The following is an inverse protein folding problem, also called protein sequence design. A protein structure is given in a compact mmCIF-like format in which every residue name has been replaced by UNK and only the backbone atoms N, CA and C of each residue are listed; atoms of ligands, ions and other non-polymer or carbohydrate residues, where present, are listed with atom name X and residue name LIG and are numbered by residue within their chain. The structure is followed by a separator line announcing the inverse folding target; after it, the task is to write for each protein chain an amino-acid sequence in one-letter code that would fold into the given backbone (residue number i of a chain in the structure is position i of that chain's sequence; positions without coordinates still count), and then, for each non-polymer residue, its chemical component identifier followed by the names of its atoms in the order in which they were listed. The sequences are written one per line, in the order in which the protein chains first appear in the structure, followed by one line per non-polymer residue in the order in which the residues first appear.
data_IF_760402660020
#
_entry.id   IF_760402660020
#
_cell.length_a   1.000
_cell.length_b   1.000
_cell.length_c   1.000
_cell.angle_alpha   90.00
_cell.angle_beta   90.00
_cell.angle_gamma   90.00
#
_symmetry.space_group_name_H-M   'P 1'
#
loop_
_entity.id
_entity.type
_entity.pdbx_description
1 polymer ?
#
# COMPACT_ATOMS: atom_id res chain seq x y z
N UNK A 1 -3.01 -24.00 20.00
CA UNK A 1 -2.46 -23.41 18.61
C UNK A 1 -3.65 -22.86 18.52
N UNK A 2 -4.90 -22.58 17.73
CA UNK A 2 -5.73 -21.33 17.03
C UNK A 2 -5.44 -20.22 18.10
N UNK A 3 -5.82 -20.82 19.19
CA UNK A 3 -6.38 -19.00 20.12
C UNK A 3 -4.95 -18.38 20.01
N UNK A 4 -3.55 -18.66 20.02
CA UNK A 4 -2.39 -18.36 19.98
C UNK A 4 -2.46 -17.33 18.86
N UNK A 5 -2.94 -17.68 17.22
CA UNK A 5 -2.80 -16.37 16.29
C UNK A 5 -4.03 -16.09 16.63
N UNK A 6 -5.13 -16.42 16.96
CA UNK A 6 -6.32 -15.58 17.08
C UNK A 6 -5.97 -14.41 17.76
N UNK A 7 -5.04 -14.39 19.03
CA UNK A 7 -4.13 -13.10 19.99
C UNK A 7 -3.30 -12.48 19.45
N UNK A 8 -2.61 -12.86 18.57
CA UNK A 8 -1.58 -12.00 17.61
C UNK A 8 -2.40 -10.97 16.60
N UNK A 9 -3.44 -11.45 16.09
CA UNK A 9 -4.39 -11.02 15.34
C UNK A 9 -4.98 -9.70 15.77
N UNK A 10 -5.82 -10.15 16.96
CA UNK A 10 -5.83 -8.85 18.16
C UNK A 10 -4.95 -7.55 18.57
N UNK A 11 -3.86 -8.27 18.51
CA UNK A 11 -2.98 -7.43 19.04
C UNK A 11 -2.48 -6.57 18.08
N UNK A 12 -2.05 -6.81 16.66
CA UNK A 12 -2.08 -5.95 15.71
C UNK A 12 -3.39 -5.06 15.56
N UNK A 13 -4.43 -5.18 15.44
CA UNK A 13 -5.72 -3.88 16.26
C UNK A 13 -5.28 -2.87 17.15
N UNK A 14 -4.51 -2.88 17.97
CA UNK A 14 -4.38 -2.00 19.37
C UNK A 14 -3.28 -1.05 18.80
N UNK A 15 -2.76 -1.05 17.81
CA UNK A 15 -1.86 0.30 17.54
C UNK A 15 -2.61 1.29 17.74
N UNK A 16 -2.25 2.33 18.22
CA UNK A 16 -2.67 3.91 18.51
C UNK A 16 -2.56 4.33 17.14
N UNK A 17 -3.10 4.54 16.22
CA UNK A 17 -3.26 5.18 14.76
C UNK A 17 -3.83 6.49 15.10
N UNK A 18 -2.67 7.46 15.23
CA UNK A 18 -2.87 8.63 15.27
C UNK A 18 -3.92 9.21 13.69
N UNK A 19 -4.76 8.83 13.29
CA UNK A 19 -4.95 9.56 12.48
C UNK A 19 -6.36 10.86 12.47
N UNK A 20 -6.57 11.42 11.82
CA UNK A 20 -7.70 12.57 11.47
C UNK A 20 -8.28 12.46 10.37
N UNK A 21 -9.07 13.15 10.17
CA UNK A 21 -10.05 12.68 9.11
C UNK A 21 -9.51 14.08 8.64
N UNK A 22 -9.39 13.71 7.37
CA UNK A 22 -8.17 14.39 5.89
C UNK A 22 -9.73 15.10 5.57
N UNK A 23 -9.87 16.24 5.87
CA UNK A 23 -10.76 17.40 5.65
C UNK A 23 -9.84 19.04 5.24
N UNK A 24 -10.41 19.25 4.24
CA UNK A 24 -9.44 20.97 3.63
C UNK A 24 -10.24 22.16 4.67
N UNK A 25 -9.97 22.84 5.40
CA UNK A 25 -10.80 24.39 5.50
C UNK A 25 -9.44 25.41 4.83
N UNK A 26 -8.66 24.64 4.29
CA UNK A 26 -7.82 26.22 3.40
C UNK A 26 -7.60 25.87 1.81
N UNK A 27 -7.58 26.61 1.41
CA UNK A 27 -7.31 26.51 -0.25
C UNK A 27 -5.66 25.45 -0.59
N UNK A 28 -5.40 25.11 -1.89
CA UNK A 28 -4.01 24.69 -2.46
C UNK A 28 -4.12 25.91 -3.37
N UNK A 29 -2.08 25.67 -3.57
CA UNK A 29 -2.13 25.89 -4.95
C UNK A 29 -1.92 24.78 -5.82
N UNK A 30 -1.46 24.74 -6.62
CA UNK A 30 -1.38 23.77 -8.12
C UNK A 30 0.04 22.54 -7.41
N UNK A 31 0.73 23.42 -7.15
CA UNK A 31 2.37 22.75 -6.95
C UNK A 31 1.96 22.31 -5.45
N UNK A 32 0.95 22.92 -3.89
CA UNK A 32 0.92 21.97 -3.06
C UNK A 32 -0.05 20.79 -3.27
N UNK A 33 -1.01 20.78 -3.98
CA UNK A 33 -1.85 19.99 -4.47
C UNK A 33 -1.32 18.92 -5.37
N UNK A 34 -0.29 19.03 -6.24
CA UNK A 34 0.85 18.05 -6.96
C UNK A 34 1.43 17.31 -5.93
N UNK A 35 2.19 17.83 -4.75
CA UNK A 35 2.85 16.95 -3.87
C UNK A 35 2.21 16.77 -2.88
N UNK A 36 0.74 17.10 -2.62
CA UNK A 36 -0.08 16.03 -1.56
C UNK A 36 -0.05 14.72 -2.56
N UNK A 37 -1.18 15.38 -3.72
CA UNK A 37 -1.12 14.30 -4.31
C UNK A 37 -0.26 12.82 -4.90
N UNK A 38 1.13 13.09 -5.15
CA UNK A 38 2.33 12.57 -4.92
C UNK A 38 2.66 11.77 -3.59
N UNK A 39 2.68 12.40 -2.53
CA UNK A 39 2.55 11.78 -1.38
C UNK A 39 1.24 10.94 -0.39
N UNK A 40 0.32 11.12 -1.19
CA UNK A 40 -0.90 10.37 -0.58
C UNK A 40 -0.61 9.66 -1.56
N UNK A 41 -0.36 9.56 -2.83
CA UNK A 41 -0.60 8.76 -3.86
C UNK A 41 0.06 7.45 -4.00
N UNK A 42 1.72 7.61 -2.79
CA UNK A 42 2.49 6.98 -2.73
C UNK A 42 2.05 6.38 -1.19
N UNK A 43 1.66 7.02 -0.22
CA UNK A 43 0.84 6.43 0.91
C UNK A 43 -0.50 5.12 0.47
N UNK A 44 -0.90 5.56 -0.19
CA UNK A 44 -2.19 4.41 -0.16
C UNK A 44 -1.93 3.59 -1.18
N UNK A 45 -0.83 3.03 -2.14
CA UNK A 45 -0.83 2.59 -3.22
C UNK A 45 -0.98 0.94 -2.25
N UNK A 46 -1.16 0.22 -3.33
CA UNK A 46 -0.60 -1.11 -3.13
C UNK A 46 0.74 -1.56 -2.98
N UNK A 47 1.02 -2.56 -1.79
CA UNK A 47 2.17 -3.04 -1.68
C UNK A 47 2.96 -3.96 -2.26
N UNK A 48 3.95 -4.50 -2.46
CA UNK A 48 4.39 -5.95 -2.87
C UNK A 48 3.71 -7.35 -1.49
N UNK A 49 4.79 -7.31 -0.51
CA UNK A 49 4.42 -7.86 0.73
C UNK A 49 4.68 -9.42 0.33
N UNK A 50 5.26 -9.55 -0.84
CA UNK A 50 4.95 -11.22 -1.18
C UNK A 50 6.60 -11.60 -2.59
N UNK A 51 6.46 -12.58 -2.01
CA UNK A 51 7.90 -13.21 -2.73
C UNK A 51 6.76 -13.45 -4.08
N UNK A 52 8.00 -13.98 -5.11
CA UNK A 52 7.85 -13.74 -6.68
C UNK A 52 7.22 -15.27 -7.02
N UNK A 53 7.49 -16.10 -6.32
CA UNK A 53 6.49 -17.51 -6.56
C UNK A 53 5.24 -17.19 -6.70
N UNK A 54 4.41 -18.39 -7.33
CA UNK A 54 3.12 -18.26 -7.41
C UNK A 54 2.68 -19.35 -6.22
N UNK A 55 1.10 -18.69 -6.16
CA UNK A 55 0.91 -19.88 -5.28
C UNK A 55 0.35 -21.06 -5.42
N UNK A 56 0.24 -21.59 -6.76
CA UNK A 56 -0.71 -22.47 -7.03
C UNK A 56 -2.31 -22.82 -6.90
N UNK A 57 -2.73 -23.45 -7.97
CA UNK A 57 -4.12 -23.69 -7.88
C UNK A 57 -4.71 -23.42 -7.02
N UNK A 58 -4.37 -24.60 -6.02
CA UNK A 58 -4.74 -24.63 -4.10
C UNK A 58 -4.45 -23.64 -3.62
N UNK A 59 -3.60 -23.02 -3.92
CA UNK A 59 -2.81 -21.69 -3.23
C UNK A 59 -3.61 -20.61 -2.77
N UNK A 60 -3.43 -20.05 -1.28
CA UNK A 60 -4.45 -18.49 -0.90
C UNK A 60 -3.33 -18.41 0.22
N UNK A 61 -3.48 -16.96 -0.05
CA UNK A 61 -2.23 -15.59 1.58
C UNK A 61 -3.66 -15.12 1.89
N UNK A 62 -4.07 -14.94 3.15
CA UNK A 62 -4.86 -14.29 3.47
C UNK A 62 -4.16 -13.80 5.07
N UNK A 63 -4.25 -12.21 5.03
CA UNK A 63 -3.01 -11.48 6.02
C UNK A 63 -4.01 -10.45 6.52
N UNK A 64 -2.78 -9.82 7.70
CA UNK A 64 -2.72 -8.45 7.93
C UNK A 64 -2.06 -7.91 7.96
N UNK A 65 -1.81 -6.30 7.12
CA UNK A 65 -0.66 -6.02 6.94
C UNK A 65 -0.79 -4.35 8.00
N UNK A 66 0.09 -3.71 7.85
CA UNK A 66 0.42 -2.65 8.36
C UNK A 66 1.79 -1.68 7.35
N UNK A 67 1.41 -0.53 6.76
CA UNK A 67 2.38 0.02 6.34
C UNK A 67 2.63 1.54 7.00
N UNK A 68 3.72 1.43 7.57
CA UNK A 68 4.30 3.24 8.25
C UNK A 68 5.05 3.86 6.79
N UNK A 69 4.42 4.85 6.17
CA UNK A 69 4.95 6.23 5.38
C UNK A 69 5.35 7.63 6.35
N UNK A 70 6.72 8.21 5.95
CA UNK A 70 7.42 9.04 6.29
C UNK A 70 6.83 10.09 5.70
N UNK A 71 6.44 11.14 6.26
CA UNK A 71 5.77 12.37 5.86
C UNK A 71 6.50 13.51 6.43
N UNK A 72 6.31 14.59 5.80
CA UNK A 72 6.81 15.82 6.08
C UNK A 72 6.11 16.81 6.40
N UNK A 73 5.69 16.39 8.25
CA UNK A 73 4.94 17.11 8.96
C UNK A 73 5.14 18.31 8.96
N UNK A 74 5.84 19.08 8.41
CA UNK A 74 6.32 20.87 8.66
C UNK A 74 5.71 21.20 6.78
N UNK A 75 5.39 20.53 5.97
CA UNK A 75 5.44 20.62 4.64
C UNK A 75 3.80 21.60 4.76
N UNK A 76 3.48 22.45 3.93
CA UNK A 76 2.33 23.00 4.07
C UNK A 76 0.82 22.73 3.14
N UNK A 77 1.47 21.49 2.57
CA UNK A 77 0.10 20.52 1.86
C UNK A 77 -0.51 19.22 3.35
N UNK A 78 0.51 19.02 3.57
CA UNK A 78 0.21 18.01 5.40
C UNK A 78 -0.74 18.90 6.22
N UNK A 79 0.12 20.40 6.64
CA UNK A 79 -0.42 21.08 7.64
C UNK A 79 -1.71 20.92 7.49
N UNK A 80 -2.24 21.45 5.93
CA UNK A 80 -3.44 21.83 5.73
C UNK A 80 -4.47 20.92 5.52
N UNK A 81 -3.81 19.34 4.99
CA UNK A 81 -4.11 18.57 4.92
C UNK A 81 -5.41 17.80 6.70
N UNK A 82 -4.50 17.97 7.49
CA UNK A 82 -4.79 17.88 9.13
C UNK A 82 -4.93 18.79 9.96
N UNK A 83 -5.19 20.16 9.21
CA UNK A 83 -5.77 21.30 9.83
C UNK A 83 -4.41 21.77 10.88
N UNK A 84 -3.07 21.40 10.69
CA UNK A 84 -1.82 21.73 11.48
C UNK A 84 -1.43 20.44 11.87
N UNK A 85 -1.43 19.51 12.50
CA UNK A 85 -1.59 18.21 13.29
C UNK A 85 -0.92 17.31 12.75
N UNK A 86 -0.27 17.35 11.22
CA UNK A 86 0.44 16.09 10.62
C UNK A 86 1.53 15.65 11.58
N UNK A 87 0.66 14.05 11.15
CA UNK A 87 2.00 13.25 11.85
C UNK A 87 3.26 13.19 11.09
N UNK A 88 4.34 12.33 11.57
CA UNK A 88 5.60 12.48 11.03
C UNK A 88 5.05 11.13 10.00
N UNK A 89 4.49 9.95 10.78
CA UNK A 89 4.39 9.29 9.91
C UNK A 89 2.95 8.51 9.58
N UNK A 90 2.35 8.24 8.80
CA UNK A 90 0.84 7.61 8.14
C UNK A 90 1.13 6.41 8.60
N UNK A 91 0.35 5.72 8.96
CA UNK A 91 0.46 4.56 9.54
C UNK A 91 -0.88 3.75 8.93
N UNK A 92 -1.11 2.80 8.11
CA UNK A 92 -1.90 2.61 7.28
C UNK A 92 -2.47 0.61 7.09
N UNK A 93 -3.42 0.52 8.51
CA UNK A 93 -3.49 -1.18 8.33
C UNK A 93 -4.25 -1.52 7.10
N UNK A 94 -4.15 -3.07 6.73
CA UNK A 94 -4.78 -3.40 5.56
C UNK A 94 -4.66 -4.87 5.62
N UNK A 95 -6.31 -5.41 5.71
CA UNK A 95 -6.53 -6.74 5.14
C UNK A 95 -6.27 -7.03 3.64
N UNK A 96 -5.85 -7.98 3.32
CA UNK A 96 -5.28 -8.66 1.99
C UNK A 96 -5.93 -9.93 1.87
N UNK A 97 -6.38 -10.81 0.84
CA UNK A 97 -6.30 -11.51 0.75
C UNK A 97 -5.88 -12.16 -0.86
N UNK A 98 -5.54 -13.27 -1.53
CA UNK A 98 -4.86 -13.48 -2.71
C UNK A 98 -5.04 -15.09 -2.71
N UNK A 99 -4.96 -15.25 -4.00
CA UNK A 99 -5.49 -16.70 -4.66
C UNK A 99 -4.75 -17.06 -6.06
N UNK A 100 -4.18 -18.40 -5.69
CA UNK A 100 -3.61 -18.56 -6.93
C UNK A 100 -4.43 -19.22 -8.06
N UNK A 101 -4.17 -19.19 -9.08
CA UNK A 101 -4.73 -19.94 -10.33
C UNK A 101 -3.63 -20.65 -11.36
N UNK A 102 -4.29 -21.37 -12.41
CA UNK A 102 -3.46 -21.86 -13.25
C UNK A 102 -2.54 -21.21 -13.91
N UNK A 103 -1.23 -22.02 -14.32
CA UNK A 103 -0.40 -21.49 -15.49
C UNK A 103 0.51 -20.00 -14.22
N UNK A 104 0.60 -20.28 -13.28
CA UNK A 104 1.51 -19.38 -12.41
C UNK A 104 0.53 -17.93 -12.35
N UNK A 105 -0.67 -17.50 -12.14
CA UNK A 105 -1.22 -16.61 -11.83
C UNK A 105 -2.03 -16.13 -10.77
N UNK A 106 -2.12 -15.41 -10.02
CA UNK A 106 -2.31 -15.00 -8.76
C UNK A 106 -3.13 -13.36 -9.26
N UNK A 107 -4.07 -13.57 -8.20
CA UNK A 107 -5.37 -12.41 -8.06
C UNK A 107 -5.58 -12.22 -6.45
N UNK A 108 -5.48 -10.76 -6.09
CA UNK A 108 -5.54 -10.61 -5.13
C UNK A 108 -6.80 -9.53 -5.41
N UNK A 109 -6.80 -9.09 -3.48
CA UNK A 109 -7.67 -7.62 -3.11
C UNK A 109 -7.20 -7.37 -1.83
N UNK A 110 -7.14 -6.31 -1.73
CA UNK A 110 -7.30 -5.58 -0.12
C UNK A 110 -8.03 -4.53 0.29
N UNK A 111 -8.51 -4.63 1.43
CA UNK A 111 -9.51 -3.48 1.86
C UNK A 111 -8.42 -2.74 3.68
N UNK A 112 -8.53 -1.61 3.23
CA UNK A 112 -8.12 -0.51 4.28
C UNK A 112 -9.14 0.46 4.97
N UNK A 113 -9.04 0.37 6.00
CA UNK A 113 -10.65 1.47 6.99
C UNK A 113 -9.09 1.85 8.26
N UNK A 114 -8.45 3.49 7.99
CA UNK A 114 -7.61 3.47 9.22
C UNK A 114 -8.87 4.42 10.11
N UNK A 115 -8.33 3.46 11.42
CA UNK A 115 -9.66 3.96 12.43
C UNK A 115 -9.02 5.65 13.13
N UNK A 116 -10.50 6.24 13.08
CA UNK A 116 -10.41 7.40 13.61
C UNK A 116 -10.29 8.32 12.29
N UNK A 117 -10.49 8.15 11.08
CA UNK A 117 -10.68 9.18 10.14
C UNK A 117 -11.65 8.10 8.95
N UNK A 118 -11.57 9.56 7.74
CA UNK A 118 -12.76 9.09 6.87
C UNK A 118 -12.06 8.63 6.12
N UNK A 119 -10.71 7.89 6.16
CA UNK A 119 -10.02 6.93 4.99
C UNK A 119 -10.43 5.97 4.84
N UNK A 120 -10.64 5.28 3.76
CA UNK A 120 -10.92 3.80 2.99
C UNK A 120 -10.34 3.32 1.53
N UNK A 121 -9.82 2.34 1.64
CA UNK A 121 -8.66 2.26 0.62
C UNK A 121 -9.53 0.66 0.16
N UNK A 122 -9.36 0.18 -1.30
CA UNK A 122 -9.98 -0.83 -1.93
C UNK A 122 -8.48 -0.87 -3.09
N UNK A 123 -8.23 -2.07 -3.48
CA UNK A 123 -7.29 -2.60 -3.95
C UNK A 123 -7.60 -3.76 -4.75
N UNK A 124 -7.15 -4.23 -5.95
CA UNK A 124 -6.68 -5.40 -6.59
C UNK A 124 -5.52 -5.32 -6.84
N UNK A 125 -5.02 -6.52 -7.04
CA UNK A 125 -3.69 -7.10 -7.83
C UNK A 125 -4.02 -8.46 -9.11
N UNK A 126 -2.93 -7.97 -10.02
CA UNK A 126 -3.40 -9.66 -11.17
C UNK A 126 -1.54 -9.65 -10.98
N UNK A 127 -1.06 -11.04 -10.35
CA UNK A 127 0.39 -11.27 -10.57
C UNK A 127 0.53 -12.51 -11.82
N UNK A 128 1.93 -12.57 -12.21
CA UNK A 128 2.04 -13.67 -13.27
C UNK A 128 3.21 -14.17 -13.03
N UNK A 129 3.74 -15.12 -12.49
CA UNK A 129 5.11 -15.82 -12.74
C UNK A 129 5.71 -15.86 -14.02
N UNK A 130 6.93 -15.33 -14.26
CA UNK A 130 7.57 -15.41 -15.48
C UNK A 130 8.40 -16.79 -15.63
N UNK A 131 8.92 -17.02 -14.05
CA UNK A 131 10.29 -18.34 -13.66
C UNK A 131 8.97 -18.54 -12.19
N UNK A 132 8.46 -20.15 -12.27
CA UNK A 132 8.08 -20.10 -11.03
C UNK A 132 8.94 -21.02 -9.67
N UNK A 133 9.96 -20.75 -10.10
CA UNK A 133 11.29 -20.95 -9.40
C UNK A 133 11.30 -22.53 -8.72
N UNK A 134 12.39 -22.94 -8.25
CA UNK A 134 13.00 -24.22 -7.66
C UNK A 134 13.75 -24.34 -6.66
N UNK A 135 14.14 -25.17 -6.09
CA UNK A 135 14.98 -25.72 -5.43
C UNK A 135 16.58 -24.99 -5.66
N UNK A 136 16.85 -25.13 -7.03
CA UNK A 136 17.97 -24.34 -7.59
C UNK A 136 17.98 -23.40 -8.25
N UNK A 137 16.97 -23.04 -8.68
CA UNK A 137 16.39 -21.69 -9.44
C UNK A 137 15.56 -20.51 -8.92
N UNK A 138 15.30 -19.32 -8.97
CA UNK A 138 14.92 -18.67 -8.15
C UNK A 138 13.61 -18.21 -9.42
N UNK A 139 12.75 -17.99 -8.55
CA UNK A 139 11.21 -16.81 -9.11
C UNK A 139 11.55 -16.11 -9.89
N UNK A 140 10.59 -15.85 -10.59
CA UNK A 140 10.54 -14.09 -11.78
C UNK A 140 9.21 -13.78 -11.37
N UNK A 141 8.28 -13.07 -11.32
CA UNK A 141 7.11 -12.15 -11.27
C UNK A 141 6.94 -11.59 -12.06
N UNK A 142 6.44 -10.77 -12.71
CA UNK A 142 5.37 -9.66 -12.72
C UNK A 142 3.87 -9.15 -12.22
N UNK A 143 3.74 -7.79 -11.70
CA UNK A 143 2.45 -7.51 -11.27
C UNK A 143 2.04 -6.04 -11.45
N UNK A 144 0.75 -6.37 -11.60
CA UNK A 144 0.01 -4.96 -11.53
C UNK A 144 -0.84 -4.96 -10.74
N UNK A 145 -1.58 -3.57 -10.39
CA UNK A 145 -1.85 -3.30 -9.27
C UNK A 145 -3.12 -2.02 -10.01
N UNK A 146 -3.96 -1.83 -8.90
CA UNK A 146 -5.01 -0.92 -8.80
C UNK A 146 -5.24 -0.31 -7.26
N UNK A 147 -5.65 1.07 -6.94
CA UNK A 147 -5.79 1.54 -5.67
C UNK A 147 -6.59 2.45 -5.72
N UNK A 148 -7.60 2.51 -5.15
CA UNK A 148 -9.06 3.90 -4.79
C UNK A 148 -8.96 4.30 -3.79
N UNK A 149 -8.91 5.16 -2.96
CA UNK A 149 -9.28 6.38 -2.03
C UNK A 149 -10.82 6.23 -2.21
N UNK A 150 -11.25 6.21 -1.24
CA UNK A 150 -12.72 6.50 -0.78
C UNK A 150 -13.17 6.71 0.88
N UNK A 151 -14.22 7.29 0.85
CA UNK A 151 -14.28 8.12 2.09
C UNK A 151 -13.84 9.28 2.62
N UNK A 152 -12.99 10.09 1.84
CA UNK A 152 -12.53 11.47 1.48
C UNK A 152 -13.48 11.81 0.52
N UNK A 153 -13.75 13.02 1.42
CA UNK A 153 -14.72 13.62 -0.57
C UNK A 153 -13.99 15.22 -1.02
N UNK A 154 -13.19 15.36 -0.30
CA UNK A 154 -12.53 16.67 -0.92
C UNK A 154 -11.47 16.43 -1.52
N UNK A 155 -10.89 15.07 -2.11
CA UNK A 155 -10.24 14.15 -3.05
C UNK A 155 -10.13 13.15 -3.16
N UNK A 156 -9.97 12.86 -4.82
CA UNK A 156 -10.60 11.69 -5.60
C UNK A 156 -8.67 11.31 -5.58
N UNK A 157 -8.40 10.04 -5.28
CA UNK A 157 -7.10 9.72 -5.87
C UNK A 157 -7.30 8.07 -6.05
N UNK A 158 -6.42 7.73 -7.14
CA UNK A 158 -6.49 6.17 -7.59
C UNK A 158 -4.86 6.16 -7.94
N UNK A 159 -4.31 4.55 -7.99
CA UNK A 159 -2.89 4.91 -8.10
C UNK A 159 -2.70 3.37 -9.08
N UNK A 160 -2.19 3.30 -9.92
CA UNK A 160 -1.81 2.36 -10.66
C UNK A 160 -0.52 1.55 -10.40
N UNK A 161 -0.05 0.11 -10.50
CA UNK A 161 1.18 0.08 -10.29
C UNK A 161 1.65 -1.22 -11.38
N UNK A 162 2.87 -1.34 -11.98
CA UNK A 162 3.57 -2.71 -12.49
C UNK A 162 4.96 -3.05 -11.65
N UNK A 163 5.28 -4.12 -11.17
CA UNK A 163 6.44 -4.32 -10.72
C UNK A 163 6.80 -5.71 -11.28
N UNK A 164 7.86 -5.63 -11.57
CA UNK A 164 8.98 -7.03 -11.36
C UNK A 164 9.69 -6.82 -10.48
N UNK A 165 9.33 -9.10 -9.85
CA UNK A 165 9.96 -9.16 -8.58
C UNK A 165 10.62 -9.95 -8.43
N UNK A 166 11.87 -10.88 -7.98
CA UNK A 166 12.50 -11.84 -7.42
C UNK A 166 12.40 -12.29 -6.26
N UNK A 167 12.44 -13.60 -6.17
CA UNK A 167 12.59 -14.10 -4.90
C UNK A 167 13.53 -15.64 -4.83
N UNK A 168 13.99 -15.80 -4.00
CA UNK A 168 14.60 -17.35 -3.46
C UNK A 168 14.24 -18.22 -2.45
N UNK A 169 13.22 -18.87 -2.31
CA UNK A 169 13.05 -19.89 -0.94
C UNK A 169 14.10 -20.61 -0.38
N UNK A 170 14.20 -20.51 0.89
CA UNK A 170 15.47 -21.15 2.25
C UNK A 170 14.72 -21.77 2.72
N UNK A 171 14.17 -22.82 3.21
CA UNK A 171 13.37 -23.66 3.89
C UNK A 171 12.46 -22.93 4.42
N UNK A 172 12.76 -22.08 5.21
CA UNK A 172 11.51 -20.80 6.37
C UNK A 172 11.79 -19.34 5.62
N UNK A 173 12.47 -19.19 5.17
CA UNK A 173 12.99 -17.55 4.80
C UNK A 173 13.26 -18.04 3.26
N UNK A 174 12.50 -16.67 3.37
CA UNK A 174 12.40 -15.72 1.71
C UNK A 174 12.13 -14.81 1.28
N UNK A 175 13.93 -14.24 0.33
CA UNK A 175 13.91 -13.18 0.34
C UNK A 175 13.49 -12.48 -1.06
N UNK A 176 13.25 -11.44 -0.95
CA UNK A 176 12.61 -11.01 -2.37
C UNK A 176 13.03 -9.62 -2.63
N UNK A 177 13.01 -9.17 -3.78
CA UNK A 177 13.25 -7.77 -4.39
C UNK A 177 12.74 -7.35 -5.51
N UNK A 178 12.60 -5.99 -5.98
CA UNK A 178 11.88 -5.89 -7.10
C UNK A 178 11.80 -3.94 -7.51
N UNK A 179 11.29 -4.11 -8.65
CA UNK A 179 11.55 -2.82 -8.82
C UNK A 179 10.11 -2.25 -10.02
N UNK A 180 9.76 -1.29 -9.80
CA UNK A 180 8.50 -0.81 -10.45
C UNK A 180 8.24 0.58 -10.61
N UNK A 181 6.72 0.89 -11.61
CA UNK A 181 6.66 2.23 -11.90
C UNK A 181 4.93 2.35 -11.34
N UNK A 182 4.43 3.51 -10.74
CA UNK A 182 3.19 4.13 -10.17
C UNK A 182 2.93 5.17 -11.27
N UNK A 183 1.69 5.23 -11.39
CA UNK A 183 1.22 6.01 -11.74
C UNK A 183 -0.12 6.40 -10.99
N UNK A 184 -0.13 7.54 -10.49
CA UNK A 184 -1.11 8.73 -9.65
C UNK A 184 -2.20 9.31 -10.19
N UNK A 185 -3.60 9.03 -10.12
CA UNK A 185 -4.37 9.82 -10.98
C UNK A 185 -5.33 10.99 -9.28
N UNK A 186 -4.79 11.69 -9.04
CA UNK A 186 -6.03 12.77 -7.98
C UNK A 186 -6.87 13.66 -8.98
N UNK A 187 -8.00 14.02 -7.83
CA UNK A 187 -8.60 14.80 -8.63
C UNK A 187 -9.62 16.21 -7.48
N UNK A 188 -8.68 17.41 -6.61
CA UNK A 188 -9.28 18.35 -6.18
C UNK A 188 -10.81 17.94 -6.03
N UNK A 189 -11.74 18.14 -5.04
CA UNK A 189 -12.94 17.81 -4.87
C UNK A 189 -13.75 18.50 -3.91
N UNK A 190 -14.79 18.48 -3.67
CA UNK A 190 -15.95 19.13 -2.44
C UNK A 190 -15.16 20.27 -1.80
N UNK A 191 -14.95 20.67 -1.12
CA UNK A 191 -14.15 21.65 -0.35
C UNK A 191 -12.97 22.38 -0.57
N UNK A 192 -12.50 21.30 -0.73
CA UNK A 192 -11.11 21.38 -1.31
C UNK A 192 -11.26 22.56 -2.55
N UNK A 193 -11.93 22.23 -3.69
CA UNK A 193 -12.36 22.31 -4.98
C UNK A 193 -13.17 24.20 -4.87
N UNK A 194 -13.82 24.56 -3.92
CA UNK A 194 -14.78 25.65 -3.46
C UNK A 194 -13.61 26.37 -3.04
N UNK A 195 -12.88 26.24 -2.09
CA UNK A 195 -11.84 26.92 -1.68
C UNK A 195 -11.12 27.64 -2.24
N UNK A 196 -10.38 27.05 -3.23
CA UNK A 196 -9.52 27.20 -4.01
C UNK A 196 -10.04 27.81 -5.27
N UNK A 197 -10.95 28.11 -5.73
CA UNK A 197 -11.99 28.42 -6.61
C UNK A 197 -12.14 29.98 -5.98
N UNK A 198 -12.59 29.98 -4.88
CA UNK A 198 -12.73 31.18 -3.94
C UNK A 198 -11.78 32.03 -3.85
N UNK A 199 -10.47 31.31 -3.37
CA UNK A 199 -9.40 32.39 -3.31
C UNK A 199 -8.49 32.54 -4.68
N UNK A 200 -9.73 32.51 -5.69
CA UNK A 200 -8.77 32.51 -7.54
C UNK A 200 -7.77 31.57 -8.11
N UNK A 201 -7.54 30.59 -7.44
CA UNK A 201 -6.57 29.45 -7.47
C UNK A 201 -7.75 28.37 -8.30
N UNK A 202 -7.52 27.90 -9.68
CA UNK A 202 -7.46 27.12 -9.99
C UNK A 202 -6.73 25.74 -9.85
N UNK A 203 -7.53 24.59 -9.87
CA UNK A 203 -6.95 23.29 -9.51
C UNK A 203 -7.10 22.65 -10.48
N UNK A 204 -6.48 21.82 -10.95
CA UNK A 204 -6.59 20.75 -11.92
C UNK A 204 -6.06 19.47 -11.79
N UNK A 205 -6.62 18.47 -12.42
CA UNK A 205 -6.20 16.90 -12.21
C UNK A 205 -4.59 17.01 -12.60
N UNK A 206 -4.41 15.94 -11.61
CA UNK A 206 -3.08 15.49 -11.17
C UNK A 206 -2.64 14.37 -11.99
N UNK A 207 -1.63 13.72 -12.74
CA UNK A 207 -1.19 12.53 -13.04
C UNK A 207 0.31 12.75 -12.86
N UNK A 208 0.52 11.65 -12.44
CA UNK A 208 1.96 11.31 -11.63
C UNK A 208 2.89 10.31 -11.33
N UNK A 209 4.36 9.80 -12.51
CA UNK A 209 4.36 9.11 -12.23
C UNK A 209 5.41 8.72 -10.98
N UNK A 210 5.86 7.67 -10.43
CA UNK A 210 7.00 7.34 -9.62
C UNK A 210 7.12 6.10 -9.47
N UNK A 211 9.01 6.14 -9.68
CA UNK A 211 9.59 4.69 -9.97
C UNK A 211 9.45 4.55 -8.00
N UNK A 212 9.55 3.07 -7.95
CA UNK A 212 9.41 2.35 -6.56
C UNK A 212 10.67 0.97 -6.79
N UNK A 213 11.19 1.10 -5.46
CA UNK A 213 12.12 -0.16 -5.15
C UNK A 213 11.98 -0.53 -3.92
N UNK A 214 12.01 -2.11 -4.17
CA UNK A 214 11.68 -2.50 -2.75
C UNK A 214 12.43 -3.96 -2.45
N UNK A 215 12.70 -4.56 -1.35
CA UNK A 215 13.11 -5.69 -0.87
C UNK A 215 12.12 -5.81 0.43
N UNK A 216 11.91 -7.24 0.82
CA UNK A 216 11.31 -7.86 1.71
C UNK A 216 12.02 -9.20 2.14
N UNK A 217 11.47 -9.52 3.14
CA UNK A 217 11.80 -11.10 3.27
C UNK A 217 10.62 -11.61 4.28
N UNK A 218 10.42 -12.95 3.68
CA UNK A 218 9.16 -13.60 4.28
C UNK A 218 9.40 -14.51 5.09
N UNK A 219 9.17 -14.94 6.52
CA UNK A 219 9.90 -15.57 7.58
C UNK A 219 8.65 -16.82 7.33
N UNK A 220 8.33 -18.00 7.51
CA UNK A 220 7.68 -19.14 7.40
C UNK A 220 8.05 -20.26 8.16
N UNK A 221 8.08 -20.19 9.61
CA UNK A 221 8.42 -21.12 10.49
C UNK A 221 7.33 -21.81 11.13
N UNK A 222 6.31 -21.91 10.68
CA UNK A 222 5.44 -22.92 11.06
C UNK A 222 4.68 -23.52 9.53
N UNK A 223 4.03 -24.63 9.29
CA UNK A 223 3.31 -24.25 8.21
C UNK A 223 1.70 -23.47 8.00
N UNK A 224 1.48 -23.23 7.16
CA UNK A 224 -0.13 -22.46 6.83
C UNK A 224 0.61 -20.30 7.20
N UNK A 225 1.13 -20.43 7.96
CA UNK A 225 1.86 -19.42 9.17
C UNK A 225 3.00 -18.23 8.73
N UNK A 226 2.68 -17.14 8.04
CA UNK A 226 4.05 -16.22 7.56
C UNK A 226 3.58 -14.80 8.57
N UNK A 227 4.90 -14.38 8.65
CA UNK A 227 5.53 -12.77 8.59
C UNK A 227 6.18 -12.48 7.60
N UNK A 228 6.19 -11.17 6.87
CA UNK A 228 6.72 -10.77 5.54
C UNK A 228 6.91 -8.96 6.25
N UNK A 229 8.46 -8.93 6.36
CA UNK A 229 8.65 -7.37 6.23
C UNK A 229 8.95 -7.23 4.91
N UNK A 230 8.86 -5.30 4.38
CA UNK A 230 9.52 -5.34 3.31
C UNK A 230 9.68 -3.36 3.93
N UNK A 231 10.41 -3.16 3.12
CA UNK A 231 11.43 -1.70 2.47
C UNK A 231 10.81 -1.79 1.10
N UNK A 232 10.21 -0.85 1.24
CA UNK A 232 10.04 0.29 -0.43
C UNK A 232 10.32 1.32 0.11
N UNK A 233 10.83 2.26 -1.25
CA UNK A 233 11.72 3.66 -1.51
C UNK A 233 10.90 3.91 -2.86
N UNK A 234 9.66 4.92 -2.15
CA UNK A 234 9.00 5.51 -3.76
C UNK A 234 9.07 7.08 -3.63
N UNK A 235 9.97 8.04 -3.50
CA UNK A 235 10.01 9.36 -3.08
C UNK A 235 9.77 9.10 -1.33
N UNK A 236 9.54 8.22 -0.63
CA UNK A 236 9.99 8.16 0.46
C UNK A 236 10.08 6.92 0.91
N UNK A 237 10.43 6.61 1.90
CA UNK A 237 10.97 5.59 2.60
C UNK A 237 9.47 5.22 3.53
N UNK A 238 9.35 3.45 3.14
CA UNK A 238 8.04 2.54 3.48
C UNK A 238 8.39 1.56 4.52
N UNK A 239 7.93 0.96 5.55
CA UNK A 239 8.15 0.01 6.14
C UNK A 239 6.74 -0.43 6.02
N UNK A 240 6.94 -1.94 5.60
CA UNK A 240 5.93 -2.82 6.10
C UNK A 240 5.66 -3.80 6.74
N UNK A 241 4.85 -4.34 7.39
CA UNK A 241 5.02 -5.41 7.86
C UNK A 241 3.29 -6.37 8.13
N UNK A 242 3.43 -7.73 7.38
CA UNK A 242 2.36 -8.74 7.03
C UNK A 242 2.80 -10.00 7.98
N UNK A 243 1.37 -10.17 8.76
CA UNK A 243 1.19 -11.82 9.58
C UNK A 243 0.37 -12.15 8.54
N UNK A 244 0.70 -13.61 7.56
CA UNK A 244 -0.53 -14.24 7.11
C UNK A 244 -0.77 -15.67 7.12
N UNK A 245 -1.97 -16.28 7.13
CA UNK A 245 -1.55 -17.67 6.79
C UNK A 245 -1.90 -17.80 5.25
N UNK A 246 -1.10 -18.70 5.00
CA UNK A 246 -0.58 -19.29 3.31
C UNK A 246 -0.74 -20.55 3.02
N UNK A 247 -1.33 -21.28 1.99
CA UNK A 247 -1.60 -22.53 1.29
C UNK A 247 -0.76 -22.69 0.38
#
# INVERSE_FOLDING_TARGET
MLCGVLTAFLAFAAFPVLAADIKFSKELTQDSFKSLSKEAGVALAYRNMVPAEPLGLTGFDIGVEASAISIDKNSDHWGKAFNGDAPSYLIIPKIRARKGLPFGIDIGAMYSYVPGSNVKLYGVELGKAILDGSLATPAVGIRGTYTKLAGVDDLGLQTYGVDASISKGFIIITPYAGAGMMWIKSDAKGNLLTLSQAAGKSLTSESISVPRVFAGLKLSPLPLFGITAEAEYASRPIYSLKVAISF
#
